data_IF_685502756972
#
_entry.id   IF_685502756972
#
_cell.length_a   1.000
_cell.length_b   1.000
_cell.length_c   1.000
_cell.angle_alpha   90.00
_cell.angle_beta   90.00
_cell.angle_gamma   90.00
#
_symmetry.space_group_name_H-M   'P 1'
#
loop_
_entity.id
_entity.type
_entity.pdbx_description
1 polymer ?
#
# COMPACT_ATOMS: atom_id res chain seq x y z
N UNK A 1 -8.93 2.29 -27.74
CA UNK A 1 -8.42 1.24 -27.50
C UNK A 1 -10.10 0.33 -27.49
N UNK A 2 -9.68 -0.59 -28.32
CA UNK A 2 -10.57 -1.86 -28.01
C UNK A 2 -10.26 -3.48 -27.10
N UNK A 3 -11.38 -3.82 -26.46
CA UNK A 3 -11.69 -4.28 -25.43
C UNK A 3 -11.67 -3.80 -24.00
N UNK A 4 -11.53 -5.02 -23.04
CA UNK A 4 -11.99 -4.98 -21.58
C UNK A 4 -10.71 -3.95 -20.93
N UNK A 5 -11.49 -2.93 -20.15
CA UNK A 5 -10.69 -2.24 -19.27
C UNK A 5 -10.71 -2.05 -17.70
N UNK A 6 -9.69 -1.84 -17.29
CA UNK A 6 -10.31 -2.16 -15.81
C UNK A 6 -9.46 -0.85 -14.93
N UNK A 7 -9.79 0.01 -14.03
CA UNK A 7 -9.64 0.36 -13.11
C UNK A 7 -9.96 0.39 -11.58
N UNK A 8 -8.64 0.10 -10.53
CA UNK A 8 -8.41 0.49 -9.24
C UNK A 8 -8.19 0.78 -8.85
N UNK A 9 -9.32 2.08 -8.11
CA UNK A 9 -8.91 3.28 -7.44
C UNK A 9 -9.26 3.26 -5.57
N UNK A 10 -8.41 3.20 -4.85
CA UNK A 10 -8.12 2.77 -3.37
C UNK A 10 -8.61 4.37 -3.05
N UNK A 11 -9.75 4.11 -2.06
CA UNK A 11 -10.45 5.60 -1.39
C UNK A 11 -10.70 5.04 -0.17
N UNK A 12 -9.54 5.86 0.98
CA UNK A 12 -9.58 5.79 1.91
C UNK A 12 -11.17 6.35 2.67
N UNK A 13 -11.70 5.65 3.68
CA UNK A 13 -12.99 5.36 4.28
C UNK A 13 -12.87 5.45 5.70
N UNK A 14 -12.68 6.93 6.56
CA UNK A 14 -12.52 7.36 7.75
C UNK A 14 -13.60 6.56 8.55
N UNK A 15 -14.54 6.66 8.33
CA UNK A 15 -15.56 5.65 9.37
C UNK A 15 -15.51 4.47 9.24
N UNK A 16 -15.49 3.96 8.12
CA UNK A 16 -15.24 2.26 8.07
C UNK A 16 -13.95 1.72 8.73
N UNK A 17 -13.04 2.42 8.27
CA UNK A 17 -11.74 2.01 8.34
C UNK A 17 -11.12 2.59 10.41
N UNK A 18 -12.14 3.69 10.98
CA UNK A 18 -11.71 3.47 11.83
C UNK A 18 -10.45 4.90 12.19
N UNK A 19 -10.11 5.38 11.28
CA UNK A 19 -9.45 6.71 11.04
C UNK A 19 -9.99 8.26 11.06
N UNK A 20 -8.78 8.67 11.69
CA UNK A 20 -9.55 9.94 11.59
C UNK A 20 -9.69 10.79 10.43
N UNK A 21 -10.85 11.48 10.45
CA UNK A 21 -10.83 12.50 8.91
C UNK A 21 -9.84 12.93 8.52
N UNK A 22 -9.14 13.62 9.13
CA UNK A 22 -7.54 14.29 8.78
C UNK A 22 -6.78 13.59 8.47
N UNK A 23 -6.99 12.42 8.61
CA UNK A 23 -5.80 11.39 7.84
C UNK A 23 -5.76 10.73 6.53
N UNK A 24 -7.15 11.06 5.95
CA UNK A 24 -7.40 10.25 4.84
C UNK A 24 -6.15 10.55 3.94
N UNK A 25 -5.51 11.69 3.14
CA UNK A 25 -4.67 11.87 2.59
C UNK A 25 -3.63 11.62 3.11
N UNK A 26 -3.26 11.55 4.34
CA UNK A 26 -2.20 10.55 4.81
C UNK A 26 -2.26 9.52 4.54
N UNK A 27 -3.15 9.04 4.96
CA UNK A 27 -3.54 6.79 4.70
C UNK A 27 -2.68 6.60 3.14
N UNK A 28 -4.00 7.63 2.68
CA UNK A 28 -3.46 7.10 1.06
C UNK A 28 -2.46 7.11 0.68
N UNK A 29 -1.37 7.95 0.47
CA UNK A 29 -0.17 8.39 0.41
C UNK A 29 0.72 7.01 1.20
N UNK A 30 0.58 6.90 2.64
CA UNK A 30 1.13 5.73 3.38
C UNK A 30 0.12 4.21 2.44
N UNK A 31 -0.39 4.14 2.34
CA UNK A 31 -0.90 2.99 1.23
C UNK A 31 0.14 2.59 0.20
N UNK A 32 0.24 3.91 -0.62
CA UNK A 32 1.42 3.85 -1.46
C UNK A 32 2.60 3.40 -1.45
N UNK A 33 2.98 4.41 -0.49
CA UNK A 33 4.79 4.12 -0.06
C UNK A 33 4.61 3.26 0.82
N UNK A 34 3.93 2.45 1.70
CA UNK A 34 4.49 1.02 1.59
C UNK A 34 4.67 -0.03 1.13
N UNK A 35 3.74 0.17 -0.29
CA UNK A 35 4.00 -1.03 -1.09
C UNK A 35 2.75 -2.09 -0.77
N UNK A 36 1.54 -1.63 -0.22
CA UNK A 36 0.47 -2.42 -0.23
C UNK A 36 -0.48 -2.26 -1.24
N UNK A 37 -0.01 -1.18 -1.64
CA UNK A 37 -1.05 -0.74 -3.18
C UNK A 37 -0.70 0.21 -3.90
N UNK A 38 0.34 -1.02 -4.92
CA UNK A 38 1.07 -0.72 -5.90
C UNK A 38 0.38 0.04 -7.04
N UNK A 39 0.90 1.10 -7.38
CA UNK A 39 0.23 2.34 -8.85
C UNK A 39 0.61 1.68 -9.70
N UNK A 40 -0.09 1.21 -10.85
CA UNK A 40 0.94 0.83 -12.39
C UNK A 40 -0.04 0.92 -12.98
N UNK A 41 0.64 0.78 -13.91
CA UNK A 41 -0.46 0.51 -15.39
C UNK A 41 -0.16 -0.55 -16.41
N UNK A 42 -0.81 -1.30 -16.97
CA UNK A 42 -0.59 -3.09 -17.50
C UNK A 42 -1.58 -3.01 -18.58
N UNK A 43 -0.76 -3.41 -19.74
CA UNK A 43 -1.68 -3.76 -21.20
C UNK A 43 -1.23 -5.49 -21.36
N UNK A 44 -1.86 -5.96 -22.01
CA UNK A 44 -2.04 -7.71 -22.17
C UNK A 44 -1.12 -8.45 -20.81
N UNK A 45 -1.57 -7.73 -19.97
CA UNK A 45 -1.37 -8.37 -18.74
C UNK A 45 0.07 -8.22 -18.60
N UNK A 46 0.70 -7.07 -18.82
CA UNK A 46 2.19 -6.77 -18.55
C UNK A 46 2.05 -5.25 -18.04
N UNK A 47 3.00 -5.41 -17.14
CA UNK A 47 2.85 -3.91 -16.33
C UNK A 47 3.57 -3.25 -17.35
N UNK A 48 3.57 -1.87 -17.47
CA UNK A 48 3.75 -1.06 -18.49
C UNK A 48 4.87 0.19 -18.25
N UNK A 49 3.91 0.53 -16.62
CA UNK A 49 4.73 1.37 -15.73
C UNK A 49 4.24 1.44 -14.49
N UNK A 50 4.95 2.37 -13.96
CA UNK A 50 4.36 2.07 -12.07
C UNK A 50 4.85 3.18 -11.72
N UNK A 51 3.90 3.78 -10.97
CA UNK A 51 4.65 5.25 -9.81
C UNK A 51 5.60 4.87 -8.81
N UNK A 52 6.68 5.55 -8.91
CA UNK A 52 7.37 5.40 -8.06
C UNK A 52 7.66 5.74 -6.21
N UNK A 53 8.28 4.72 -5.69
CA UNK A 53 7.87 5.13 -4.10
C UNK A 53 9.13 5.95 -3.86
N UNK A 54 9.10 7.21 -3.28
CA UNK A 54 9.84 8.30 -2.84
C UNK A 54 10.65 7.89 -1.31
N UNK A 55 9.80 7.37 -1.38
CA UNK A 55 10.67 7.53 0.89
C UNK A 55 9.48 6.16 1.28
N UNK A 56 10.21 4.99 1.74
CA UNK A 56 10.02 3.95 1.62
C UNK A 56 9.43 3.72 2.72
N UNK A 57 8.36 3.32 3.77
CA UNK A 57 7.59 3.09 5.07
C UNK A 57 7.55 1.81 5.19
N UNK A 58 7.78 1.39 6.29
CA UNK A 58 6.90 0.24 6.80
C UNK A 58 5.81 0.29 6.97
N UNK A 59 4.99 -1.17 7.02
CA UNK A 59 3.47 -1.33 6.87
C UNK A 59 2.65 -0.69 8.09
N UNK A 60 3.77 -0.80 9.30
CA UNK A 60 2.98 -0.42 10.55
C UNK A 60 2.55 1.31 10.94
N UNK A 61 3.18 1.99 9.69
CA UNK A 61 2.88 3.26 9.71
C UNK A 61 1.55 3.85 8.87
N UNK A 62 1.03 2.48 8.14
CA UNK A 62 -0.02 2.47 7.63
C UNK A 62 -1.22 2.19 8.78
N UNK A 63 -1.00 0.81 9.30
CA UNK A 63 -1.90 0.20 10.37
C UNK A 63 -2.38 0.81 11.10
N UNK A 64 -1.24 1.55 11.90
CA UNK A 64 -1.52 1.97 13.53
C UNK A 64 -2.65 2.93 13.56
N UNK A 65 -2.81 4.31 12.33
CA UNK A 65 -3.72 5.04 12.95
C UNK A 65 -5.20 4.47 12.10
N UNK A 66 -5.33 3.47 12.01
CA UNK A 66 -6.66 2.86 11.62
C UNK A 66 -7.09 1.84 12.46
N UNK A 67 -8.23 2.23 13.50
CA UNK A 67 -8.65 1.00 14.13
C UNK A 67 -9.06 -0.42 14.13
N UNK A 68 -9.37 -0.56 12.42
CA UNK A 68 -9.65 -1.85 12.06
C UNK A 68 -8.58 -2.60 12.38
N UNK A 69 -7.60 -2.31 12.31
CA UNK A 69 -5.79 -2.77 12.65
C UNK A 69 -5.58 -3.06 13.79
N UNK A 70 -6.15 -2.32 14.99
CA UNK A 70 -5.76 -1.58 16.42
C UNK A 70 -5.83 -3.32 17.18
N UNK A 71 -6.20 -4.86 16.99
CA UNK A 71 -6.31 -6.04 17.34
C UNK A 71 -4.61 -6.25 16.83
N UNK A 72 -4.07 -5.61 15.75
CA UNK A 72 -2.53 -6.56 15.99
C UNK A 72 -1.52 -6.15 16.71
N UNK A 73 -1.84 -4.89 17.43
CA UNK A 73 -1.38 -3.97 18.34
C UNK A 73 -1.55 -4.02 19.68
N UNK A 74 -2.58 -3.99 20.37
CA UNK A 74 -3.39 -4.50 21.31
C UNK A 74 -4.22 -5.52 21.75
N UNK A 75 -4.69 -6.22 22.49
CA UNK A 75 -3.74 -6.66 24.02
C UNK A 75 -1.95 -6.78 23.35
N UNK A 76 -1.54 -7.42 22.63
CA UNK A 76 -0.29 -8.27 22.49
C UNK A 76 -0.06 -7.58 20.82
N UNK A 77 0.89 -7.21 20.44
CA UNK A 77 1.95 -6.90 19.42
C UNK A 77 1.60 -8.40 18.40
N UNK A 78 1.23 -8.46 17.48
CA UNK A 78 1.18 -9.54 16.67
C UNK A 78 2.14 -9.33 15.44
N UNK A 79 3.38 -9.68 16.19
CA UNK A 79 4.61 -9.59 15.18
C UNK A 79 4.52 -10.49 14.07
N UNK A 80 3.93 -11.57 13.98
CA UNK A 80 4.08 -12.81 13.05
C UNK A 80 3.22 -11.82 11.56
N UNK A 81 1.90 -11.69 12.06
CA UNK A 81 0.92 -11.17 11.20
C UNK A 81 1.24 -9.90 10.38
N UNK A 82 1.80 -8.75 11.23
CA UNK A 82 2.50 -7.59 10.94
C UNK A 82 3.61 -7.69 9.45
N UNK A 83 4.63 -8.91 10.38
CA UNK A 83 5.92 -9.38 9.41
C UNK A 83 5.42 -9.99 8.21
N UNK A 84 4.33 -10.67 8.00
CA UNK A 84 3.70 -11.17 6.87
C UNK A 84 3.08 -9.78 5.93
N UNK A 85 2.51 -8.96 6.56
CA UNK A 85 2.04 -7.58 5.70
C UNK A 85 3.26 -7.09 4.96
N UNK A 86 4.35 -6.72 6.22
CA UNK A 86 5.50 -6.46 5.32
C UNK A 86 6.26 -7.20 4.09
N UNK A 87 6.01 -8.20 3.92
CA UNK A 87 6.68 -9.25 3.49
C UNK A 87 5.93 -9.14 1.89
N UNK A 88 4.43 -8.73 1.92
CA UNK A 88 3.40 -8.69 0.92
C UNK A 88 4.04 -6.94 0.47
N UNK A 89 4.12 -6.65 1.21
CA UNK A 89 4.61 -4.94 0.73
C UNK A 89 5.41 -5.20 0.19
N UNK A 90 6.88 -5.76 0.48
CA UNK A 90 8.65 -5.88 -0.02
C UNK A 90 8.03 -6.20 -1.55
N UNK A 91 7.26 -7.32 -1.67
CA UNK A 91 7.12 -8.41 -2.76
C UNK A 91 6.72 -7.35 -3.91
N UNK A 92 5.43 -6.58 -3.61
CA UNK A 92 4.61 -5.87 -4.61
C UNK A 92 6.12 -4.98 -5.03
N UNK A 93 6.63 -4.50 -4.05
CA UNK A 93 7.78 -3.46 -4.26
C UNK A 93 9.14 -4.19 -5.36
N UNK A 94 9.11 -5.50 -5.33
CA UNK A 94 9.92 -5.82 -6.37
C UNK A 94 8.92 -6.41 -7.80
N UNK A 95 7.96 -6.70 -7.65
CA UNK A 95 7.30 -7.30 -8.61
C UNK A 95 6.73 -6.14 -9.72
N UNK A 96 6.15 -5.03 -8.88
CA UNK A 96 5.54 -4.13 -9.87
C UNK A 96 7.18 -2.88 -9.89
N UNK A 97 8.06 -3.16 -9.62
CA UNK A 97 9.75 -2.03 -9.97
C UNK A 97 8.99 -0.46 -9.04
N UNK A 98 8.69 -0.73 -7.89
CA UNK A 98 8.32 0.63 -7.04
C UNK A 98 9.00 1.58 -6.68
N UNK A 99 10.40 0.91 -6.56
CA UNK A 99 11.84 2.06 -6.21
C UNK A 99 12.36 2.59 -7.47
N UNK A 100 12.90 3.62 -7.09
CA UNK A 100 13.59 4.05 -8.34
C UNK A 100 14.42 2.97 -8.49
N UNK A 101 15.49 3.22 -9.88
CA UNK A 101 16.64 2.58 -10.14
C UNK A 101 17.41 2.92 -9.56
N UNK A 102 18.49 2.66 -8.85
CA UNK A 102 19.61 2.84 -8.58
C UNK A 102 20.75 3.07 -9.63
N UNK A 103 21.09 4.43 -9.91
CA UNK A 103 22.42 4.35 -10.60
C UNK A 103 23.40 3.95 -9.73
N UNK A 104 23.93 2.56 -10.20
CA UNK A 104 25.06 1.59 -9.32
C UNK A 104 26.44 2.17 -10.23
#
# INVERSE_FOLDING_TARGET
IRGARYIHILVPCPLGWGAAPHDTVRLARLATETGLFPVFEAEHGEVTDSSKIRHRVPVEEYLKPQRRFAHLFKPTLQSDVIARLQSRADRNIRRFHLLPEEQG
#
